data_IF_028729224405
#
_entry.id   IF_028729224405
#
_cell.length_a   1.000
_cell.length_b   1.000
_cell.length_c   1.000
_cell.angle_alpha   90.00
_cell.angle_beta   90.00
_cell.angle_gamma   90.00
#
_symmetry.space_group_name_H-M   'P 1'
#
loop_
_entity.id
_entity.type
_entity.pdbx_description
1 polymer ?
#
# COMPACT_ATOMS: atom_id res chain seq x y z
N UNK A 1 -24.46 -38.28 24.59
CA UNK A 1 -24.61 -37.04 24.78
C UNK A 1 -23.45 -36.10 24.15
N UNK A 2 -23.15 -36.15 22.89
CA UNK A 2 -22.07 -35.41 22.53
C UNK A 2 -21.93 -34.12 22.75
N UNK A 3 -20.72 -33.77 23.27
CA UNK A 3 -20.27 -32.37 23.74
C UNK A 3 -20.76 -31.55 22.16
N UNK A 4 -21.46 -30.60 22.15
CA UNK A 4 -21.89 -29.74 21.24
C UNK A 4 -20.32 -28.70 21.46
N UNK A 5 -19.64 -28.56 20.30
CA UNK A 5 -18.54 -27.88 20.01
C UNK A 5 -18.93 -26.65 20.12
N UNK A 6 -18.75 -25.52 20.78
CA UNK A 6 -18.87 -24.16 20.34
C UNK A 6 -18.67 -23.86 19.15
N UNK A 7 -18.97 -23.11 18.35
CA UNK A 7 -19.09 -22.64 16.63
C UNK A 7 -17.36 -21.76 17.09
N UNK A 8 -16.75 -21.97 16.14
CA UNK A 8 -15.40 -21.13 15.34
C UNK A 8 -15.19 -20.00 15.06
N UNK A 9 -16.42 -20.03 13.78
CA UNK A 9 -16.17 -18.49 12.75
C UNK A 9 -18.01 -18.46 12.59
N UNK A 10 -18.07 -17.17 12.55
CA UNK A 10 -19.50 -16.46 12.20
C UNK A 10 -19.26 -16.37 10.61
N UNK A 11 -19.94 -17.04 9.79
CA UNK A 11 -19.94 -16.00 8.57
C UNK A 11 -20.89 -14.71 8.36
N UNK A 12 -20.52 -13.46 7.92
CA UNK A 12 -20.94 -12.50 7.62
C UNK A 12 -21.59 -12.65 6.07
N UNK A 13 -22.63 -12.22 5.84
CA UNK A 13 -23.25 -12.41 4.53
C UNK A 13 -24.12 -11.30 4.80
N UNK A 14 -23.91 -10.18 3.47
CA UNK A 14 -25.08 -9.29 3.13
C UNK A 14 -25.29 -9.50 1.93
N UNK A 15 -26.63 -9.01 1.78
CA UNK A 15 -27.63 -10.06 0.60
C UNK A 15 -28.68 -8.43 0.48
N UNK A 16 -28.64 -8.46 -0.77
CA UNK A 16 -29.65 -7.57 -1.68
C UNK A 16 -29.73 -8.34 -3.14
N UNK A 17 -31.05 -8.64 -3.12
CA UNK A 17 -31.33 -8.83 -4.74
C UNK A 17 -30.56 -10.40 -5.41
N UNK A 18 -30.34 -11.09 -4.30
CA UNK A 18 -29.41 -12.26 -4.43
C UNK A 18 -30.25 -13.46 -5.22
N UNK A 19 -31.09 -13.46 -5.45
CA UNK A 19 -32.03 -14.89 -5.97
C UNK A 19 -31.31 -15.38 -7.22
N UNK A 20 -30.84 -14.83 -7.74
CA UNK A 20 -29.48 -16.04 -8.90
C UNK A 20 -28.60 -16.87 -8.59
N UNK A 21 -28.05 -15.95 -7.17
CA UNK A 21 -27.18 -17.02 -6.47
C UNK A 21 -27.03 -17.54 -5.41
N UNK A 22 -28.56 -17.33 -4.48
CA UNK A 22 -28.68 -17.59 -2.94
C UNK A 22 -28.85 -19.46 -2.98
N UNK A 23 -29.37 -20.09 -3.70
CA UNK A 23 -30.02 -21.51 -3.59
C UNK A 23 -28.71 -22.01 -3.81
N UNK A 24 -28.01 -22.09 -4.64
CA UNK A 24 -26.17 -22.37 -4.76
C UNK A 24 -25.47 -22.01 -3.70
N UNK A 25 -25.43 -21.16 -2.69
CA UNK A 25 -25.01 -20.02 -1.73
C UNK A 25 -25.37 -21.32 -0.73
N UNK A 26 -26.42 -21.32 -0.10
CA UNK A 26 -27.57 -22.02 1.01
C UNK A 26 -26.89 -23.63 1.20
N UNK A 27 -26.93 -24.41 -0.18
CA UNK A 27 -26.37 -25.29 -0.45
C UNK A 27 -25.05 -25.75 0.16
N UNK A 28 -24.19 -24.73 -0.43
CA UNK A 28 -22.53 -24.92 -0.11
C UNK A 28 -22.49 -24.78 1.19
N UNK A 29 -23.18 -24.14 2.08
CA UNK A 29 -23.31 -24.40 3.75
C UNK A 29 -23.77 -25.34 4.36
N UNK A 30 -24.65 -26.22 3.66
CA UNK A 30 -25.46 -27.32 3.95
C UNK A 30 -24.07 -28.42 3.87
N UNK A 31 -23.68 -28.17 2.60
CA UNK A 31 -21.88 -29.36 2.29
C UNK A 31 -20.86 -29.22 2.81
N UNK A 32 -20.94 -28.38 3.73
CA UNK A 32 -19.87 -27.67 4.42
C UNK A 32 -19.51 -29.02 5.79
N UNK A 33 -18.10 -29.75 5.96
CA UNK A 33 -17.64 -30.55 6.51
C UNK A 33 -17.88 -30.29 7.85
N UNK A 34 -17.43 -29.35 8.59
CA UNK A 34 -17.46 -28.48 9.76
C UNK A 34 -18.59 -28.35 10.27
N UNK A 35 -18.57 -29.64 11.31
CA UNK A 35 -20.24 -29.45 11.45
C UNK A 35 -20.86 -28.52 12.60
N UNK A 36 -20.18 -27.53 13.02
CA UNK A 36 -21.07 -26.16 14.05
C UNK A 36 -19.82 -24.83 13.59
N UNK A 37 -21.15 -23.95 12.80
CA UNK A 37 -20.53 -22.27 12.80
C UNK A 37 -21.49 -21.59 12.67
N UNK A 38 -21.36 -20.24 12.70
CA UNK A 38 -22.88 -19.87 12.44
C UNK A 38 -22.86 -18.79 10.89
N UNK A 39 -24.02 -17.81 10.94
CA UNK A 39 -23.63 -17.58 10.03
C UNK A 39 -25.09 -16.10 9.99
N UNK A 40 -24.60 -15.27 10.02
CA UNK A 40 -25.60 -13.95 9.85
C UNK A 40 -25.64 -13.05 8.63
N UNK A 41 -26.80 -13.63 8.55
CA UNK A 41 -27.32 -12.65 6.76
C UNK A 41 -27.90 -11.59 6.92
N UNK A 42 -27.63 -10.24 6.58
CA UNK A 42 -27.80 -8.95 6.85
C UNK A 42 -28.74 -8.47 5.14
N UNK A 43 -29.87 -8.52 4.65
CA UNK A 43 -30.65 -8.28 4.14
C UNK A 43 -31.09 -7.11 3.75
N UNK A 44 -30.73 -5.87 2.80
CA UNK A 44 -30.83 -5.25 2.96
C UNK A 44 -32.24 -4.56 2.40
N UNK A 45 -32.65 -5.28 2.46
CA UNK A 45 -34.36 -5.09 1.70
C UNK A 45 -34.77 -5.34 -0.23
N UNK A 46 -34.73 -6.78 0.02
CA UNK A 46 -34.71 -7.56 -1.40
C UNK A 46 -36.40 -7.83 -1.49
N UNK A 47 -36.55 -8.07 -2.71
CA UNK A 47 -37.57 -7.96 -3.40
C UNK A 47 -37.38 -8.69 -4.43
N UNK A 48 -36.60 -9.75 -4.70
CA UNK A 48 -36.24 -10.86 -5.96
C UNK A 48 -37.34 -12.24 -5.37
N UNK A 49 -37.43 -12.21 -3.76
CA UNK A 49 -37.43 -13.18 -3.57
C UNK A 49 -36.37 -13.86 -2.84
N UNK A 50 -34.89 -13.62 -2.73
CA UNK A 50 -34.21 -13.97 -2.30
C UNK A 50 -33.89 -13.93 -0.43
N UNK A 51 -34.63 -13.31 -0.01
CA UNK A 51 -34.70 -13.14 1.45
C UNK A 51 -35.82 -14.45 1.90
N UNK A 52 -36.99 -14.67 1.15
CA UNK A 52 -37.59 -15.49 1.32
C UNK A 52 -37.24 -16.95 1.41
N UNK A 53 -36.18 -17.26 0.33
CA UNK A 53 -35.49 -18.71 -0.13
C UNK A 53 -34.63 -18.62 1.39
N UNK A 54 -34.31 -17.64 1.61
CA UNK A 54 -32.90 -17.69 3.23
C UNK A 54 -33.87 -18.14 4.28
N UNK A 55 -35.35 -17.15 4.40
CA UNK A 55 -36.06 -17.34 5.82
C UNK A 55 -36.56 -19.44 5.72
N UNK A 56 -37.00 -19.47 4.83
CA UNK A 56 -37.41 -20.99 4.15
C UNK A 56 -36.67 -22.10 4.05
N UNK A 57 -35.14 -22.22 4.15
CA UNK A 57 -33.80 -22.76 4.05
C UNK A 57 -34.27 -23.56 5.29
N UNK A 58 -33.68 -24.60 4.85
CA UNK A 58 -33.46 -25.92 6.05
C UNK A 58 -32.18 -26.02 6.53
N UNK A 59 -31.26 -25.33 7.30
CA UNK A 59 -30.16 -25.83 7.59
C UNK A 59 -30.11 -27.28 8.28
N UNK A 60 -28.82 -28.06 7.95
CA UNK A 60 -29.01 -29.18 8.74
C UNK A 60 -28.57 -28.30 10.77
N UNK A 61 -28.67 -29.84 11.30
CA UNK A 61 -28.22 -29.57 12.26
C UNK A 61 -27.06 -29.08 12.74
N UNK A 62 -26.24 -28.19 13.58
CA UNK A 62 -25.19 -27.69 13.96
C UNK A 62 -24.45 -25.93 13.33
N UNK A 63 -25.42 -25.93 11.89
CA UNK A 63 -25.42 -24.57 11.69
C UNK A 63 -26.57 -23.56 12.49
N UNK A 64 -25.65 -22.61 13.12
CA UNK A 64 -26.77 -21.32 13.72
C UNK A 64 -26.97 -20.17 12.63
N UNK A 65 -28.20 -20.33 12.08
CA UNK A 65 -28.63 -19.48 10.98
C UNK A 65 -28.92 -18.22 11.89
N UNK A 66 -28.76 -16.63 11.76
CA UNK A 66 -29.77 -15.68 11.84
C UNK A 66 -29.99 -14.13 10.79
N UNK A 67 -31.03 -14.03 10.56
CA UNK A 67 -31.36 -13.26 9.33
C UNK A 67 -31.74 -11.42 10.40
N UNK A 68 -31.01 -10.85 9.56
CA UNK A 68 -31.05 -9.67 9.88
C UNK A 68 -32.03 -8.67 8.85
N UNK A 69 -32.97 -7.66 8.94
CA UNK A 69 -33.10 -6.45 7.50
C UNK A 69 -33.01 -5.39 8.15
N UNK A 70 -32.68 -5.37 6.98
CA UNK A 70 -31.56 -3.15 7.24
C UNK A 70 -31.76 -2.72 5.57
N UNK A 71 -33.30 -2.23 5.55
CA UNK A 71 -33.54 -1.73 4.37
C UNK A 71 -32.41 -0.69 3.94
N UNK A 72 -32.03 -0.44 2.70
CA UNK A 72 -31.12 0.29 2.11
C UNK A 72 -29.16 0.44 2.39
N UNK A 73 -29.42 -0.44 3.51
CA UNK A 73 -27.78 -0.71 4.20
C UNK A 73 -26.78 -1.01 2.93
N UNK A 74 -25.92 -0.31 2.96
CA UNK A 74 -24.42 -0.75 2.30
C UNK A 74 -23.80 -2.04 2.55
N UNK A 75 -22.77 -2.98 1.90
CA UNK A 75 -22.20 -3.93 2.44
C UNK A 75 -21.46 -3.78 3.55
N UNK A 76 -20.45 -2.71 3.69
CA UNK A 76 -19.84 -2.72 4.82
C UNK A 76 -20.86 -2.50 6.67
N UNK A 77 -22.16 -1.60 6.30
CA UNK A 77 -22.85 -1.58 7.51
C UNK A 77 -23.65 -3.01 7.48
N UNK A 78 -23.87 -3.99 6.37
CA UNK A 78 -23.90 -5.07 7.13
C UNK A 78 -23.17 -5.79 7.48
N UNK A 79 -21.98 -5.93 6.80
CA UNK A 79 -20.81 -6.72 7.98
C UNK A 79 -20.59 -6.03 9.19
N UNK A 80 -21.01 -4.72 9.60
CA UNK A 80 -20.53 -4.03 10.87
C UNK A 80 -22.14 -4.82 11.73
N UNK A 81 -23.21 -5.14 11.30
CA UNK A 81 -24.62 -5.76 11.70
C UNK A 81 -23.98 -6.64 12.14
N UNK A 82 -23.45 -7.68 11.29
CA UNK A 82 -23.74 -9.18 11.13
C UNK A 82 -22.02 -9.16 12.41
N UNK A 83 -21.32 -8.67 12.48
CA UNK A 83 -19.84 -8.57 13.52
C UNK A 83 -20.35 -8.19 14.44
N UNK A 84 -21.50 -7.48 14.83
CA UNK A 84 -22.14 -6.96 16.52
C UNK A 84 -22.90 -8.16 16.87
N UNK A 85 -23.17 -9.06 15.98
CA UNK A 85 -24.08 -10.17 16.29
C UNK A 85 -23.58 -11.43 16.58
N UNK A 86 -22.03 -11.60 16.00
CA UNK A 86 -21.24 -12.74 15.98
C UNK A 86 -20.74 -13.06 17.69
N UNK A 87 -20.73 -14.49 17.84
CA UNK A 87 -20.25 -14.71 19.74
C UNK A 87 -19.08 -15.59 18.74
N UNK A 88 -18.75 -15.88 17.79
CA UNK A 88 -17.53 -16.88 17.66
C UNK A 88 -16.52 -16.09 17.36
N UNK A 89 -14.90 -16.65 18.05
CA UNK A 89 -13.59 -16.01 18.10
C UNK A 89 -13.16 -15.61 16.48
N UNK A 90 -13.79 -16.05 15.51
CA UNK A 90 -13.43 -15.77 13.87
C UNK A 90 -14.95 -15.71 13.81
N UNK A 91 -14.91 -14.42 12.92
CA UNK A 91 -15.66 -13.84 11.34
C UNK A 91 -15.09 -14.10 9.88
N UNK A 92 -15.73 -14.62 8.92
CA UNK A 92 -15.50 -14.50 7.72
C UNK A 92 -16.59 -14.30 6.88
N UNK A 93 -15.97 -12.84 5.64
CA UNK A 93 -16.75 -12.32 5.15
C UNK A 93 -16.78 -13.50 3.53
N UNK A 94 -18.48 -13.86 3.49
CA UNK A 94 -19.03 -14.72 2.59
C UNK A 94 -19.77 -13.88 1.90
N UNK A 95 -20.18 -13.65 0.65
CA UNK A 95 -21.24 -13.49 0.18
C UNK A 95 -21.84 -14.37 -1.01
N UNK A 96 -23.21 -13.74 -1.30
CA UNK A 96 -24.06 -14.99 -1.99
C UNK A 96 -23.33 -15.65 -3.10
N UNK A 97 -22.64 -14.80 -4.05
CA UNK A 97 -22.00 -14.99 -5.47
C UNK A 97 -20.73 -16.04 -5.51
N UNK A 98 -20.63 -16.13 -4.08
CA UNK A 98 -19.21 -17.19 -3.79
C UNK A 98 -19.55 -18.31 -3.62
N UNK A 99 -18.17 -19.29 -3.49
CA UNK A 99 -18.77 -20.45 -2.71
C UNK A 99 -17.74 -21.44 -2.07
N UNK A 100 -17.79 -21.52 -0.58
CA UNK A 100 -16.66 -22.67 -0.25
C UNK A 100 -17.13 -23.76 -0.89
N UNK A 101 -15.42 -24.52 -0.84
CA UNK A 101 -15.60 -26.04 -0.75
C UNK A 101 -15.57 -26.78 0.41
N UNK A 102 -16.32 -27.87 -0.06
CA UNK A 102 -16.71 -28.70 1.72
C UNK A 102 -15.77 -28.87 2.53
N UNK A 103 -14.72 -28.73 2.57
CA UNK A 103 -13.57 -29.03 3.58
C UNK A 103 -13.16 -26.89 3.62
N UNK A 104 -13.75 -26.64 2.90
CA UNK A 104 -13.09 -24.78 3.42
C UNK A 104 -12.87 -24.46 5.18
N UNK A 105 -14.08 -24.36 6.04
CA UNK A 105 -14.06 -24.37 7.12
C UNK A 105 -13.44 -25.14 8.05
N UNK A 106 -13.46 -26.05 7.43
CA UNK A 106 -12.75 -27.28 8.45
C UNK A 106 -11.07 -26.97 8.02
N UNK A 107 -10.92 -26.55 6.80
CA UNK A 107 -9.10 -26.18 6.71
C UNK A 107 -9.11 -24.98 7.75
N UNK A 108 -10.10 -23.83 7.05
CA UNK A 108 -10.16 -22.54 8.22
C UNK A 108 -9.63 -22.94 9.55
N UNK A 109 -10.23 -24.01 10.33
CA UNK A 109 -10.29 -23.93 11.34
C UNK A 109 -9.13 -25.09 12.25
N UNK A 110 -8.18 -25.78 11.15
CA UNK A 110 -6.94 -26.41 11.38
C UNK A 110 -5.99 -25.41 11.21
N UNK A 111 -5.89 -23.95 10.64
CA UNK A 111 -5.07 -22.98 10.84
C UNK A 111 -5.02 -22.47 12.04
N UNK A 112 -5.90 -22.07 12.46
CA UNK A 112 -6.12 -20.68 13.77
C UNK A 112 -5.56 -21.88 14.78
N UNK A 113 -5.77 -22.94 15.02
CA UNK A 113 -5.81 -24.02 15.85
C UNK A 113 -3.87 -23.92 15.79
N UNK A 114 -3.55 -24.00 14.75
CA UNK A 114 -2.14 -24.07 14.45
C UNK A 114 -1.10 -22.70 14.43
N UNK A 115 -1.79 -21.51 14.62
CA UNK A 115 -1.04 -20.12 14.43
C UNK A 115 -2.17 -19.27 15.02
N UNK A 116 -2.30 -19.36 16.40
CA UNK A 116 -3.18 -19.04 17.21
C UNK A 116 -2.90 -17.52 17.75
N UNK A 117 -1.65 -16.90 17.34
CA UNK A 117 -1.12 -15.18 17.19
C UNK A 117 -1.92 -15.00 16.31
N UNK A 118 -1.96 -15.58 15.10
CA UNK A 118 -2.31 -14.53 13.65
C UNK A 118 -3.51 -13.90 14.25
N UNK A 119 -4.10 -12.79 13.82
CA UNK A 119 -5.45 -11.92 13.74
C UNK A 119 -5.89 -12.44 12.48
N UNK A 120 -5.48 -12.54 11.38
CA UNK A 120 -6.11 -12.48 10.13
C UNK A 120 -5.68 -13.57 8.97
N UNK A 121 -6.11 -14.41 8.68
CA UNK A 121 -5.90 -15.61 7.56
C UNK A 121 -6.25 -15.22 6.04
N UNK A 122 -5.77 -15.17 5.35
CA UNK A 122 -6.16 -14.83 3.95
C UNK A 122 -5.90 -15.98 2.70
N UNK A 123 -6.57 -15.98 1.61
CA UNK A 123 -6.73 -17.68 1.00
C UNK A 123 -6.75 -17.29 -0.17
N UNK A 124 -5.74 -18.21 -0.72
CA UNK A 124 -5.71 -18.14 -2.87
C UNK A 124 -6.88 -18.48 -2.91
N UNK A 125 -7.78 -18.63 -4.00
CA UNK A 125 -8.87 -18.81 -4.37
C UNK A 125 -9.23 -19.21 -6.28
N UNK A 126 -9.80 -19.85 -6.46
CA UNK A 126 -10.30 -19.93 -7.77
C UNK A 126 -10.78 -19.07 -8.20
N UNK A 127 -10.21 -18.49 -9.24
CA UNK A 127 -11.82 -17.22 -9.98
C UNK A 127 -12.35 -17.87 -11.03
N UNK A 128 -13.75 -17.60 -10.96
CA UNK A 128 -14.37 -18.44 -11.81
C UNK A 128 -15.23 -17.09 -13.01
N UNK A 129 -15.32 -17.46 -14.51
CA UNK A 129 -16.23 -16.65 -15.08
C UNK A 129 -17.93 -16.57 -15.45
N UNK A 130 -18.21 -17.80 -14.51
CA UNK A 130 -19.53 -17.48 -14.49
C UNK A 130 -20.13 -17.68 -13.09
N UNK A 131 -21.56 -18.11 -13.28
CA UNK A 131 -22.32 -18.12 -11.81
C UNK A 131 -22.12 -19.25 -11.01
N UNK A 132 -22.20 -20.61 -12.04
CA UNK A 132 -22.35 -21.72 -11.18
C UNK A 132 -21.17 -22.04 -10.67
N UNK A 133 -19.49 -21.16 -11.18
CA UNK A 133 -18.92 -21.53 -10.80
C UNK A 133 -18.12 -23.33 -10.83
N UNK A 134 -18.74 -23.36 -12.52
CA UNK A 134 -18.33 -24.72 -13.66
C UNK A 134 -16.82 -24.24 -14.76
N UNK A 135 -16.84 -22.77 -14.70
CA UNK A 135 -15.95 -22.64 -15.74
C UNK A 135 -14.89 -21.92 -14.96
N UNK A 136 -13.60 -21.97 -14.70
CA UNK A 136 -12.34 -21.29 -14.20
C UNK A 136 -11.92 -20.86 -14.99
N UNK A 137 -11.70 -19.11 -14.18
CA UNK A 137 -11.14 -18.38 -15.19
C UNK A 137 -9.51 -18.05 -15.11
N UNK A 138 -9.18 -18.56 -13.75
CA UNK A 138 -7.97 -18.41 -12.91
C UNK A 138 -7.42 -18.99 -11.85
N UNK A 139 -6.40 -19.09 -11.27
CA UNK A 139 -5.85 -19.48 -9.95
C UNK A 139 -5.40 -18.19 -9.23
N UNK A 140 -6.00 -17.65 -8.41
CA UNK A 140 -5.25 -16.45 -7.81
C UNK A 140 -4.45 -17.04 -6.74
N UNK A 141 -3.27 -16.95 -7.07
CA UNK A 141 -1.94 -17.40 -6.06
C UNK A 141 -1.95 -16.02 -4.96
N UNK A 142 -2.47 -16.07 -3.46
CA UNK A 142 -2.41 -15.03 -2.62
C UNK A 142 -1.02 -15.81 -1.31
N UNK A 143 -0.21 -16.62 -1.94
CA UNK A 143 0.77 -17.62 -0.91
C UNK A 143 2.40 -16.32 -1.06
N UNK A 144 2.23 -15.12 -1.47
CA UNK A 144 3.07 -14.57 -1.30
C UNK A 144 3.26 -13.89 0.36
N UNK A 145 4.33 -14.29 0.88
CA UNK A 145 4.79 -13.65 2.33
C UNK A 145 4.11 -12.34 2.64
N UNK A 146 3.40 -12.04 3.56
CA UNK A 146 2.71 -11.24 3.99
C UNK A 146 3.96 -9.73 4.10
N UNK A 147 3.94 -8.59 3.68
CA UNK A 147 4.32 -7.37 4.11
C UNK A 147 3.85 -6.69 3.86
N UNK A 148 3.94 -5.56 4.96
CA UNK A 148 3.19 -4.34 4.95
C UNK A 148 2.65 -3.08 3.66
N UNK A 149 3.62 -3.13 2.89
CA UNK A 149 3.59 -2.05 1.42
C UNK A 149 3.14 -3.36 0.13
N UNK A 150 2.97 -4.55 0.57
CA UNK A 150 2.19 -5.09 -0.55
C UNK A 150 0.97 -4.77 -0.42
N UNK A 151 0.00 -4.17 0.88
CA UNK A 151 -0.94 -3.45 1.01
C UNK A 151 -0.65 -1.99 0.44
N UNK A 152 0.15 -1.28 0.89
CA UNK A 152 0.14 -0.23 0.06
C UNK A 152 0.03 -0.42 -1.24
N UNK A 153 0.48 -1.13 -1.85
CA UNK A 153 0.20 -0.84 -4.27
C UNK A 153 -1.90 -1.69 -3.83
N UNK A 154 -2.20 -2.34 -3.29
CA UNK A 154 -3.63 -3.18 -3.61
C UNK A 154 -3.74 -3.91 -2.78
N UNK A 155 -5.43 -4.45 -2.56
CA UNK A 155 -5.80 -5.27 -1.65
C UNK A 155 -5.68 -6.60 -2.09
N UNK A 156 -4.50 -7.22 -1.33
CA UNK A 156 -3.96 -8.58 -1.19
C UNK A 156 -4.82 -9.88 -0.66
N UNK A 157 -5.48 -9.27 0.43
CA UNK A 157 -6.32 -10.48 0.91
C UNK A 157 -7.40 -11.08 0.40
N UNK A 158 -8.26 -10.38 -0.57
CA UNK A 158 -9.33 -11.36 -1.58
C UNK A 158 -10.13 -11.21 -0.88
N UNK A 159 -11.07 -12.13 -0.99
CA UNK A 159 -12.22 -13.12 -0.74
C UNK A 159 -12.03 -13.71 0.27
N UNK A 160 -13.24 -13.68 1.55
CA UNK A 160 -13.32 -14.80 2.47
C UNK A 160 -11.92 -15.02 3.55
N UNK A 161 -11.67 -13.58 3.73
CA UNK A 161 -10.38 -13.53 4.82
C UNK A 161 -11.35 -13.84 6.44
N UNK A 162 -10.40 -14.98 6.77
CA UNK A 162 -10.83 -15.13 8.64
C UNK A 162 -9.92 -14.19 9.09
N UNK A 163 -10.88 -13.76 10.51
CA UNK A 163 -10.15 -12.54 10.97
C UNK A 163 -10.63 -13.01 12.18
N UNK A 164 -9.80 -12.86 12.81
CA UNK A 164 -10.70 -12.33 14.80
C UNK A 164 -11.30 -11.69 15.28
N UNK A 165 -12.79 -12.10 15.62
CA UNK A 165 -13.87 -10.96 16.11
C UNK A 165 -13.44 -9.63 16.86
N UNK A 166 -12.36 -9.76 17.33
CA UNK A 166 -12.48 -8.75 18.23
C UNK A 166 -11.26 -8.05 17.63
N UNK A 167 -10.26 -8.00 17.10
CA UNK A 167 -9.56 -7.57 15.86
C UNK A 167 -10.61 -6.77 15.29
N UNK A 168 -11.08 -6.69 14.36
CA UNK A 168 -11.97 -5.79 13.50
C UNK A 168 -13.13 -5.00 14.93
N UNK A 169 -13.91 -5.58 15.88
CA UNK A 169 -13.91 -4.78 16.90
C UNK A 169 -13.23 -3.76 17.72
N UNK A 170 -12.14 -3.92 17.73
CA UNK A 170 -11.23 -2.97 17.85
C UNK A 170 -10.63 -1.65 17.21
N UNK A 171 -10.69 -2.27 15.80
CA UNK A 171 -10.19 -1.49 14.88
C UNK A 171 -12.25 -0.66 14.44
N UNK A 172 -12.75 -0.74 15.20
CA UNK A 172 -14.30 -0.35 15.21
C UNK A 172 -15.33 -0.62 14.29
N UNK A 173 -15.01 -1.74 13.72
CA UNK A 173 -15.61 -2.32 12.63
C UNK A 173 -15.51 -1.51 10.94
N UNK A 174 -15.72 -1.49 9.49
CA UNK A 174 -15.52 -1.52 8.49
C UNK A 174 -16.05 -0.16 8.49
N UNK A 175 -15.18 0.74 7.53
CA UNK A 175 -16.19 2.34 7.34
C UNK A 175 -17.23 2.49 6.57
N UNK A 176 -17.96 2.65 6.99
CA UNK A 176 -19.52 3.15 6.18
C UNK A 176 -19.60 3.79 4.95
N UNK A 177 -18.56 4.86 5.24
CA UNK A 177 -18.65 6.38 3.85
C UNK A 177 -18.17 5.40 2.84
N UNK A 178 -17.14 4.70 2.72
CA UNK A 178 -16.66 3.90 1.35
C UNK A 178 -17.70 3.15 1.01
N UNK A 179 -17.63 2.70 -0.01
CA UNK A 179 -18.41 2.14 -1.40
C UNK A 179 -18.05 0.86 -1.79
N UNK A 180 -16.26 1.04 -2.04
CA UNK A 180 -16.09 -0.19 -2.57
C UNK A 180 -14.73 -0.68 -1.70
N UNK A 181 -14.09 -0.10 -1.18
CA UNK A 181 -12.48 -0.49 -0.44
C UNK A 181 -12.85 -0.33 0.86
N UNK A 182 -13.75 -0.64 1.15
CA UNK A 182 -13.87 -0.57 3.05
C UNK A 182 -13.33 -2.17 3.59
N UNK A 183 -12.89 -3.14 2.84
CA UNK A 183 -12.33 -4.26 2.97
C UNK A 183 -11.20 -4.11 2.76
N UNK A 184 -10.18 -3.39 2.12
CA UNK A 184 -9.42 -2.67 1.92
C UNK A 184 -8.62 -2.01 3.03
N UNK A 185 -9.62 -1.18 2.78
CA UNK A 185 -9.21 0.18 4.16
C UNK A 185 -8.86 -0.61 5.53
N UNK A 186 -10.35 -1.54 6.07
CA UNK A 186 -10.10 -2.59 7.48
C UNK A 186 -8.62 -3.37 7.58
N UNK A 187 -8.27 -3.97 6.47
CA UNK A 187 -7.13 -4.79 6.10
C UNK A 187 -6.07 -3.83 6.87
N UNK A 188 -5.89 -2.60 5.85
CA UNK A 188 -4.93 -1.99 5.83
C UNK A 188 -4.89 -1.02 7.35
N UNK A 189 -5.65 -0.78 8.15
CA UNK A 189 -6.10 -0.23 9.62
C UNK A 189 -5.44 -1.60 10.57
N UNK A 190 -5.72 -2.51 10.07
CA UNK A 190 -5.55 -3.61 10.95
C UNK A 190 -3.94 -4.05 10.77
N UNK A 191 -3.18 -3.98 9.61
CA UNK A 191 -1.61 -4.12 9.48
C UNK A 191 -0.85 -2.80 10.31
N UNK A 192 -1.44 -1.93 10.13
CA UNK A 192 -0.54 -0.63 10.48
C UNK A 192 -1.09 -0.45 12.07
N UNK A 193 -1.81 -1.05 12.90
CA UNK A 193 -1.92 -1.68 13.91
C UNK A 193 -1.50 -2.41 14.61
N UNK A 194 -0.70 -2.72 13.62
CA UNK A 194 0.32 -3.87 13.92
C UNK A 194 -0.25 -5.40 14.15
N UNK A 195 -1.39 -5.69 13.83
CA UNK A 195 -1.65 -6.93 13.71
C UNK A 195 -1.47 -7.93 12.99
N UNK A 196 -1.23 -9.15 13.11
CA UNK A 196 -0.76 -10.14 12.31
C UNK A 196 -1.58 -10.81 11.24
N UNK A 197 -1.17 -10.84 10.09
CA UNK A 197 -1.91 -10.75 8.84
C UNK A 197 -1.18 -12.44 8.39
N UNK A 198 -1.88 -13.10 7.98
CA UNK A 198 -0.77 -14.25 7.34
C UNK A 198 -1.39 -15.31 6.03
N UNK A 199 -0.91 -15.25 4.86
CA UNK A 199 -1.29 -16.14 3.94
C UNK A 199 -1.51 -17.43 3.99
N UNK A 200 -2.48 -17.94 4.07
CA UNK A 200 -2.89 -19.68 3.80
C UNK A 200 -2.56 -19.86 2.41
N UNK A 201 -1.93 -21.35 2.76
CA UNK A 201 -1.31 -21.89 0.95
C UNK A 201 -2.26 -22.60 0.47
N UNK A 202 -3.60 -23.28 1.03
CA UNK A 202 -4.54 -23.75 0.65
C UNK A 202 -5.58 -23.02 0.10
N UNK A 203 -6.62 -23.44 -1.32
CA UNK A 203 -7.82 -22.87 -1.56
C UNK A 203 -9.30 -23.00 -0.68
N UNK A 204 -9.95 -22.23 0.03
CA UNK A 204 -11.25 -22.86 0.35
C UNK A 204 -12.16 -22.83 -0.08
N UNK A 205 -11.77 -21.60 -1.11
CA UNK A 205 -13.10 -21.71 -1.89
C UNK A 205 -12.98 -20.85 -3.49
N UNK A 206 -14.11 -20.80 -4.13
CA UNK A 206 -13.93 -20.34 -5.59
C UNK A 206 -14.96 -18.71 -5.76
N UNK A 207 -14.31 -17.84 -6.22
CA UNK A 207 -14.58 -16.25 -6.26
C UNK A 207 -15.63 -15.98 -7.44
N UNK A 208 -16.58 -15.64 -7.80
CA UNK A 208 -16.99 -15.11 -9.00
C UNK A 208 -16.33 -13.86 -9.78
N UNK A 209 -15.81 -13.36 -10.63
CA UNK A 209 -15.67 -12.77 -11.47
C UNK A 209 -16.78 -12.16 -12.14
N UNK A 210 -17.56 -11.20 -11.20
CA UNK A 210 -18.84 -10.91 -11.37
C UNK A 210 -18.83 -9.82 -12.21
N UNK A 211 -19.29 -9.35 -13.38
CA UNK A 211 -19.27 -8.24 -14.07
C UNK A 211 -20.21 -7.39 -13.49
N UNK A 212 -21.22 -7.19 -13.00
CA UNK A 212 -21.64 -6.43 -11.81
C UNK A 212 -21.25 -6.01 -10.39
N UNK A 213 -20.38 -6.91 -10.05
CA UNK A 213 -20.23 -6.68 -8.94
C UNK A 213 -19.81 -5.39 -8.40
N UNK A 214 -19.85 -5.14 -7.60
CA UNK A 214 -19.29 -3.43 -6.81
C UNK A 214 -17.70 -2.76 -7.07
N UNK A 215 -16.81 -4.32 -6.86
CA UNK A 215 -15.23 -3.96 -7.45
C UNK A 215 -15.09 -4.08 -8.64
N UNK A 216 -16.02 -4.49 -9.61
CA UNK A 216 -15.76 -4.65 -10.73
C UNK A 216 -16.22 -4.33 -11.77
N UNK A 217 -17.78 -3.39 -11.48
CA UNK A 217 -18.29 -2.58 -12.51
C UNK A 217 -17.38 -1.62 -13.03
N UNK A 218 -16.96 -1.71 -14.17
CA UNK A 218 -16.27 -0.23 -14.58
C UNK A 218 -16.76 1.07 -14.68
N UNK A 219 -18.28 1.03 -14.21
CA UNK A 219 -18.70 2.03 -14.16
C UNK A 219 -18.55 2.59 -12.70
N UNK A 220 -17.95 2.07 -11.94
CA UNK A 220 -17.12 2.71 -10.62
C UNK A 220 -15.85 2.74 -10.61
N UNK A 221 -15.28 2.30 -11.46
CA UNK A 221 -13.67 2.47 -11.53
C UNK A 221 -12.88 3.80 -10.95
N UNK A 222 -13.76 4.88 -11.53
CA UNK A 222 -12.76 6.21 -11.05
C UNK A 222 -13.06 6.30 -9.54
N UNK A 223 -14.26 6.12 -8.99
CA UNK A 223 -14.81 5.62 -7.31
C UNK A 223 -13.73 5.01 -6.66
N UNK A 224 -13.56 3.58 -7.09
CA UNK A 224 -12.86 2.32 -6.68
C UNK A 224 -11.32 3.32 -6.65
N UNK A 225 -11.12 3.81 -7.61
CA UNK A 225 -9.42 4.18 -7.38
C UNK A 225 -9.50 5.49 -6.38
N UNK A 226 -10.21 6.35 -6.40
CA UNK A 226 -10.18 7.60 -5.54
C UNK A 226 -10.05 6.95 -4.13
N UNK A 227 -11.27 5.72 -3.74
CA UNK A 227 -11.27 5.61 -2.14
C UNK A 227 -9.73 4.48 -2.05
N UNK A 228 -8.98 3.63 -2.95
CA UNK A 228 -8.03 3.56 -2.67
C UNK A 228 -6.95 4.19 -2.51
N UNK A 229 -7.10 5.46 -3.20
CA UNK A 229 -6.01 6.38 -2.74
C UNK A 229 -6.53 7.04 -1.45
N UNK A 230 -7.66 7.56 -0.95
CA UNK A 230 -7.60 8.42 0.06
C UNK A 230 -7.19 6.91 1.31
N UNK A 231 -7.01 5.72 1.16
CA UNK A 231 -7.28 4.70 1.94
C UNK A 231 -5.42 4.84 2.38
N UNK A 232 -4.81 4.62 1.42
CA UNK A 232 -3.20 4.63 1.24
C UNK A 232 -2.82 6.30 1.69
N UNK A 233 -3.26 7.35 1.38
CA UNK A 233 -3.05 8.80 1.83
C UNK A 233 -2.87 8.67 3.55
N UNK A 234 -4.47 8.04 3.43
CA UNK A 234 -4.77 8.09 5.12
C UNK A 234 -3.57 7.34 6.38
N UNK A 235 -2.66 6.61 5.95
CA UNK A 235 -1.79 5.79 6.46
C UNK A 235 -0.51 6.46 6.25
N UNK A 236 -0.06 7.70 5.23
CA UNK A 236 1.14 8.16 5.38
C UNK A 236 1.71 8.71 6.70
N UNK A 237 0.94 9.03 7.68
CA UNK A 237 1.22 9.66 8.32
C UNK A 237 2.03 8.77 9.36
N UNK A 238 2.26 7.46 9.14
CA UNK A 238 2.74 6.08 10.07
C UNK A 238 3.89 5.84 9.60
N UNK A 239 4.25 6.37 8.36
CA UNK A 239 5.11 5.67 8.26
C UNK A 239 6.49 6.90 8.19
N UNK A 240 7.68 6.17 8.04
CA UNK A 240 8.64 7.08 8.41
C UNK A 240 9.36 7.02 6.86
N UNK A 241 9.06 8.84 6.63
CA UNK A 241 9.75 9.36 5.40
C UNK A 241 11.07 9.70 6.12
N UNK A 242 11.75 9.57 4.91
CA UNK A 242 12.98 10.95 4.72
C UNK A 242 13.57 11.21 3.38
N UNK A 243 14.09 12.29 4.00
CA UNK A 243 14.71 12.98 2.04
C UNK A 243 16.24 12.73 2.81
N UNK A 244 16.74 12.35 1.52
CA UNK A 244 18.57 12.18 2.06
C UNK A 244 19.13 12.38 0.97
N UNK A 245 20.53 13.59 1.37
CA UNK A 245 21.10 14.15 1.12
C UNK A 245 22.77 13.59 1.15
N UNK A 246 23.32 13.73 0.02
CA UNK A 246 24.81 13.95 0.59
C UNK A 246 25.61 15.18 0.46
N UNK A 247 26.46 15.45 1.84
CA UNK A 247 27.14 16.70 1.79
C UNK A 247 28.68 16.35 2.30
N UNK A 248 29.44 16.79 1.03
CA UNK A 248 31.19 16.79 1.14
C UNK A 248 31.30 18.44 1.23
N UNK A 249 32.88 18.46 1.67
CA UNK A 249 33.87 19.93 1.11
C UNK A 249 33.29 20.99 1.84
N UNK A 250 33.28 22.16 1.55
CA UNK A 250 33.34 23.57 1.97
C UNK A 250 32.64 24.31 1.48
N UNK A 251 32.53 24.40 -0.11
CA UNK A 251 31.68 24.92 -0.86
C UNK A 251 30.10 25.74 -0.82
N UNK A 252 29.88 26.70 -0.55
CA UNK A 252 28.82 27.15 -0.13
C UNK A 252 27.58 27.24 -1.03
N UNK A 253 27.52 27.10 -2.08
CA UNK A 253 26.27 26.31 -2.81
C UNK A 253 25.82 24.68 -2.58
N UNK A 254 26.59 23.91 -1.68
CA UNK A 254 26.37 23.20 -1.13
C UNK A 254 26.27 22.89 0.63
N UNK A 255 26.76 23.46 0.99
CA UNK A 255 26.56 23.74 2.41
C UNK A 255 25.54 24.56 3.24
N UNK A 256 25.51 25.62 2.66
CA UNK A 256 23.94 26.51 2.69
C UNK A 256 22.91 25.97 1.88
N UNK A 257 22.85 25.44 0.84
CA UNK A 257 21.86 25.09 0.22
C UNK A 257 21.23 23.41 0.55
N UNK A 258 22.26 22.72 1.81
CA UNK A 258 21.99 21.86 2.48
C UNK A 258 20.87 22.25 3.85
N UNK A 259 21.11 23.82 4.58
CA UNK A 259 20.79 24.09 5.93
C UNK A 259 19.48 24.91 4.83
N UNK A 260 19.59 25.51 3.63
CA UNK A 260 17.94 25.78 2.95
C UNK A 260 17.40 24.73 2.90
N UNK A 261 17.45 23.58 2.66
CA UNK A 261 16.90 22.27 2.29
C UNK A 261 15.70 21.65 3.27
N UNK A 262 17.26 21.88 4.86
CA UNK A 262 16.28 21.25 5.95
C UNK A 262 15.11 22.48 6.07
N UNK A 263 15.53 23.93 6.37
CA UNK A 263 14.57 25.09 6.33
C UNK A 263 12.91 24.38 5.78
N UNK A 264 13.24 24.52 4.17
CA UNK A 264 12.40 24.03 3.46
C UNK A 264 11.75 22.98 3.53
N UNK A 265 12.27 22.27 4.27
CA UNK A 265 11.51 20.67 4.30
C UNK A 265 10.00 21.06 5.50
N UNK A 266 10.35 21.48 6.31
CA UNK A 266 9.36 21.61 7.78
C UNK A 266 8.01 22.25 6.86
N UNK A 267 7.92 23.02 5.36
CA UNK A 267 6.98 23.51 4.96
C UNK A 267 6.41 22.53 3.77
N UNK A 268 7.32 21.83 2.77
CA UNK A 268 7.29 21.28 1.80
C UNK A 268 6.87 19.83 1.74
N UNK A 269 7.57 19.16 3.35
CA UNK A 269 7.40 17.86 3.86
C UNK A 269 7.18 17.65 4.93
N UNK A 270 6.47 18.27 5.23
CA UNK A 270 6.29 18.30 6.91
C UNK A 270 5.83 16.93 7.12
N UNK A 271 6.41 16.53 8.40
CA UNK A 271 6.35 14.87 9.23
C UNK A 271 7.77 14.46 8.21
N UNK A 272 7.95 14.87 7.53
CA UNK A 272 9.70 14.12 7.08
C UNK A 272 10.69 15.05 7.45
N UNK A 273 11.75 13.51 7.89
CA UNK A 273 13.22 13.50 8.44
C UNK A 273 14.09 14.31 6.83
N UNK A 274 14.51 15.17 7.32
CA UNK A 274 16.04 15.31 6.74
C UNK A 274 17.02 14.66 7.34
N UNK A 275 17.80 13.51 6.52
CA UNK A 275 19.44 12.80 6.85
C UNK A 275 20.26 13.15 5.57
N UNK A 276 20.97 13.90 6.26
CA UNK A 276 22.33 14.44 6.00
C UNK A 276 23.82 13.26 5.85
N UNK A 277 24.53 12.69 5.08
CA UNK A 277 25.50 11.83 5.34
C UNK A 277 26.51 13.25 4.80
N UNK A 278 27.50 13.21 6.08
CA UNK A 278 28.57 13.75 5.60
C UNK A 278 30.02 13.88 6.44
N UNK A 279 30.69 13.91 4.84
CA UNK A 279 31.74 13.90 4.82
C UNK A 279 32.65 14.76 5.85
N UNK A 280 33.88 14.59 6.18
CA UNK A 280 34.67 15.47 7.39
C UNK A 280 35.39 16.83 6.87
N UNK A 281 35.32 16.72 5.43
CA UNK A 281 35.67 18.26 5.20
C UNK A 281 34.51 19.28 5.21
N UNK A 282 33.29 19.56 6.05
CA UNK A 282 31.92 20.15 5.70
C UNK A 282 32.60 20.97 6.95
N UNK A 283 32.30 22.14 7.17
CA UNK A 283 32.41 23.65 7.86
C UNK A 283 31.51 22.55 9.54
N UNK A 284 32.36 23.03 10.23
CA UNK A 284 31.49 22.79 11.66
C UNK A 284 30.54 22.98 12.27
N UNK A 285 30.38 24.23 11.35
CA UNK A 285 29.25 25.33 12.08
C UNK A 285 27.92 24.92 11.27
N UNK A 286 27.86 24.41 10.37
CA UNK A 286 27.00 23.83 8.88
C UNK A 286 26.05 22.40 9.46
N UNK A 287 27.49 22.15 10.19
CA UNK A 287 26.93 20.00 10.72
C UNK A 287 26.29 20.75 12.24
N UNK A 288 26.73 21.77 13.17
CA UNK A 288 25.89 22.50 14.10
C UNK A 288 24.60 22.87 13.82
N UNK A 289 24.63 23.25 12.91
CA UNK A 289 23.09 24.21 12.26
C UNK A 289 22.34 22.98 11.89
N UNK A 290 22.71 22.40 11.19
CA UNK A 290 21.91 20.88 10.80
C UNK A 290 21.28 19.66 12.01
N UNK A 291 22.46 19.09 13.00
CA UNK A 291 22.00 18.94 13.92
C UNK A 291 21.43 19.56 14.83
N UNK A 292 20.81 21.18 15.12
CA UNK A 292 20.56 22.03 15.60
C UNK A 292 18.18 21.71 15.13
N UNK A 293 18.49 21.24 14.17
CA UNK A 293 16.81 21.25 13.32
C UNK A 293 16.42 20.23 14.05
N UNK A 294 15.24 19.97 14.38
CA UNK A 294 14.12 18.78 15.31
C UNK A 294 14.18 17.86 13.99
N UNK A 295 13.77 18.36 12.68
CA UNK A 295 13.40 17.42 11.09
C UNK A 295 14.89 17.03 10.59
N UNK A 296 15.91 17.16 10.89
CA UNK A 296 17.24 16.31 10.85
C UNK A 296 17.87 15.90 11.66
N UNK A 297 18.48 14.62 10.76
CA UNK A 297 19.36 13.34 11.54
C UNK A 297 20.80 13.53 10.07
N UNK A 298 22.00 14.28 11.28
CA UNK A 298 23.48 14.09 10.66
C UNK A 298 23.87 12.69 10.75
N UNK A 299 24.28 12.61 9.53
CA UNK A 299 25.02 10.91 9.78
C UNK A 299 26.76 11.21 9.18
N UNK A 300 27.65 11.18 10.20
CA UNK A 300 28.98 11.58 9.97
C UNK A 300 29.71 10.13 9.45
N UNK A 301 29.88 10.53 8.50
CA UNK A 301 30.65 9.40 7.58
C UNK A 301 32.10 9.68 7.95
N UNK A 302 33.15 8.52 7.62
CA UNK A 302 34.49 8.46 8.15
C UNK A 302 35.56 8.95 7.36
N UNK A 303 34.83 9.23 5.87
CA UNK A 303 35.77 9.07 4.34
C UNK A 303 35.21 10.70 4.35
N UNK A 304 36.44 11.33 3.73
CA UNK A 304 36.20 13.39 3.07
C UNK A 304 35.53 13.15 2.52
N UNK A 305 34.70 12.45 1.69
CA UNK A 305 34.00 12.65 0.50
C UNK A 305 34.82 13.43 -0.99
N UNK A 306 34.31 12.25 -2.36
CA UNK A 306 34.49 12.60 -3.24
C UNK A 306 33.38 12.29 -4.06
N UNK A 307 33.19 11.84 -5.32
CA UNK A 307 32.40 11.42 -6.54
C UNK A 307 31.82 10.81 -5.63
N UNK A 308 32.50 9.62 -4.71
CA UNK A 308 32.01 8.31 -4.61
C UNK A 308 30.53 8.86 -3.45
N UNK A 309 30.95 9.59 -2.92
CA UNK A 309 29.90 10.65 -1.71
C UNK A 309 28.62 10.71 -1.93
N UNK A 310 28.09 10.84 -3.58
CA UNK A 310 27.01 10.54 -4.09
C UNK A 310 26.28 9.33 -3.80
N UNK A 311 26.84 8.33 -3.45
CA UNK A 311 26.07 7.42 -3.47
C UNK A 311 25.75 7.22 -1.58
N UNK A 312 26.28 7.77 -0.71
CA UNK A 312 25.72 7.84 0.56
C UNK A 312 24.69 8.56 0.45
N UNK A 313 23.81 8.99 -0.02
CA UNK A 313 22.24 8.92 0.06
C UNK A 313 21.55 8.06 -0.30
N UNK A 314 22.09 7.27 -1.00
CA UNK A 314 21.34 6.39 -1.26
C UNK A 314 21.54 4.62 -0.40
N UNK A 315 21.89 4.60 0.94
CA UNK A 315 22.07 3.66 1.74
C UNK A 315 20.76 3.87 2.44
N UNK A 316 19.76 4.67 2.88
CA UNK A 316 18.74 4.51 3.42
C UNK A 316 17.66 3.82 2.73
N UNK A 317 17.80 3.11 1.72
CA UNK A 317 17.08 2.41 0.60
C UNK A 317 17.05 0.95 1.21
N UNK A 318 17.79 0.51 1.78
CA UNK A 318 18.47 -0.74 2.86
C UNK A 318 17.94 -0.62 3.64
N UNK A 319 17.71 0.88 4.42
CA UNK A 319 17.48 0.41 6.07
C UNK A 319 15.88 0.37 5.97
N UNK A 320 15.52 -1.03 7.07
CA UNK A 320 14.51 -1.38 7.20
C UNK A 320 13.32 -1.01 8.49
N UNK A 321 13.96 0.32 8.78
CA UNK A 321 13.36 1.31 9.48
C UNK A 321 12.68 2.91 8.67
N UNK A 322 13.13 2.62 7.59
CA UNK A 322 12.74 3.50 6.71
C UNK A 322 11.62 3.09 5.89
N UNK A 323 10.38 3.38 5.81
CA UNK A 323 9.44 3.11 4.97
C UNK A 323 9.40 3.55 3.76
N UNK A 324 9.75 4.66 3.30
CA UNK A 324 9.87 6.18 1.93
C UNK A 324 11.25 6.40 2.38
N UNK A 325 11.60 6.64 1.19
CA UNK A 325 13.33 7.55 1.04
C UNK A 325 13.27 8.24 -0.23
N UNK A 326 13.05 9.56 -0.46
CA UNK A 326 13.65 10.53 -1.42
C UNK A 326 15.10 10.90 -1.39
N UNK A 327 16.02 11.02 -2.77
CA UNK A 327 17.02 11.26 -2.71
C UNK A 327 16.92 12.65 -3.77
N UNK A 328 18.00 14.13 -2.96
CA UNK A 328 18.25 14.80 -3.27
C UNK A 328 19.20 15.56 -3.34
N UNK A 329 19.47 16.66 -4.36
CA UNK A 329 20.63 16.98 -4.21
C UNK A 329 20.81 18.60 -3.11
N UNK A 330 21.96 18.79 -2.71
CA UNK A 330 21.72 19.49 -1.59
C UNK A 330 21.94 21.38 -2.29
N UNK A 331 21.96 21.51 -3.67
CA UNK A 331 22.47 22.46 -4.65
C UNK A 331 20.80 22.75 -5.00
N UNK A 332 19.73 21.65 -4.90
CA UNK A 332 18.75 22.15 -5.90
C UNK A 332 17.76 22.51 -4.34
N UNK A 333 16.90 22.85 -4.56
CA UNK A 333 15.35 23.72 -3.60
C UNK A 333 14.44 22.53 -3.80
N UNK A 334 14.02 22.13 -2.26
CA UNK A 334 12.45 21.69 -2.21
C UNK A 334 11.57 22.37 -2.68
N UNK A 335 10.93 21.99 -3.30
CA UNK A 335 9.32 23.16 -3.63
C UNK A 335 8.21 22.07 -3.69
N UNK A 336 7.04 23.33 -3.88
CA UNK A 336 5.75 22.17 -3.77
C UNK A 336 5.66 21.72 -5.05
N UNK A 337 5.99 21.69 -6.51
CA UNK A 337 5.71 20.93 -7.53
C UNK A 337 6.34 19.37 -7.03
N UNK A 338 7.87 19.43 -6.52
CA UNK A 338 7.98 18.10 -6.26
C UNK A 338 7.45 17.28 -5.07
N UNK A 339 6.89 17.86 -4.33
CA UNK A 339 6.01 17.18 -3.38
C UNK A 339 5.02 16.92 -3.73
N UNK A 340 3.94 17.52 -4.55
CA UNK A 340 2.74 16.89 -5.28
C UNK A 340 3.05 16.17 -6.02
N UNK A 341 4.37 15.69 -6.99
CA UNK A 341 4.35 14.75 -7.85
C UNK A 341 4.86 13.46 -6.42
N UNK A 342 5.76 13.50 -5.52
CA UNK A 342 5.73 13.11 -4.21
C UNK A 342 4.90 12.36 -3.93
N UNK A 343 3.65 13.58 -3.23
CA UNK A 343 2.20 12.38 -3.20
C UNK A 343 1.16 11.71 -3.80
N UNK A 344 1.54 12.20 -5.05
CA UNK A 344 0.97 11.80 -6.41
C UNK A 344 1.29 10.26 -6.50
N UNK A 345 2.79 10.04 -6.14
CA UNK A 345 2.96 8.43 -6.10
C UNK A 345 2.98 7.84 -5.00
N UNK A 346 2.88 8.36 -3.82
CA UNK A 346 2.42 7.60 -2.86
C UNK A 346 1.34 7.02 -2.74
N UNK A 347 -0.05 8.29 -3.46
CA UNK A 347 -1.25 7.56 -3.38
C UNK A 347 -1.16 6.79 -4.19
N UNK A 348 -0.66 6.54 -5.42
CA UNK A 348 -0.83 6.06 -6.46
C UNK A 348 -0.33 3.97 -6.30
N UNK A 349 0.06 3.98 -4.51
CA UNK A 349 0.67 2.86 -4.37
C UNK A 349 2.13 2.28 -5.37
N UNK A 350 2.65 3.14 -6.10
CA UNK A 350 3.73 2.33 -6.61
C UNK A 350 5.10 2.22 -5.92
N UNK A 351 5.76 1.38 -5.99
CA UNK A 351 6.65 1.51 -5.11
C UNK A 351 8.25 2.32 -5.57
N UNK A 352 8.26 3.04 -6.70
CA UNK A 352 9.83 3.74 -7.02
C UNK A 352 8.67 4.58 -7.80
N UNK A 353 9.51 5.88 -7.53
CA UNK A 353 9.27 6.91 -8.37
C UNK A 353 10.62 7.71 -9.09
N UNK A 354 10.58 8.36 -10.36
CA UNK A 354 10.96 9.30 -11.18
C UNK A 354 10.46 10.20 -10.91
N UNK A 355 11.61 11.31 -11.52
CA UNK A 355 10.79 12.76 -11.40
C UNK A 355 11.95 13.53 -13.03
N UNK A 356 11.47 13.69 -14.01
CA UNK A 356 12.16 14.82 -15.24
C UNK A 356 11.44 15.81 -15.54
N UNK A 357 12.01 16.94 -15.09
CA UNK A 357 11.46 18.51 -15.46
C UNK A 357 11.72 19.55 -16.19
N UNK A 358 12.60 18.65 -16.91
CA UNK A 358 13.90 19.86 -17.74
C UNK A 358 14.43 18.49 -19.34
N UNK A 359 14.68 19.57 -20.60
CA UNK A 359 15.21 19.20 -21.26
C UNK A 359 16.21 17.87 -21.67
N UNK A 360 17.39 18.83 -20.15
CA UNK A 360 18.48 18.03 -19.70
C UNK A 360 18.70 16.90 -18.94
N UNK A 361 17.11 16.58 -18.26
CA UNK A 361 16.76 15.17 -17.92
C UNK A 361 17.06 14.24 -18.47
N UNK A 362 18.03 13.69 -19.32
CA UNK A 362 18.09 13.18 -20.33
C UNK A 362 18.29 11.51 -20.03
N UNK A 363 18.55 11.58 -18.78
CA UNK A 363 18.94 9.88 -18.28
C UNK A 363 17.59 9.46 -17.67
N UNK A 364 17.65 8.04 -17.13
CA UNK A 364 16.74 7.19 -16.73
C UNK A 364 16.85 7.30 -15.42
N UNK A 365 17.10 8.03 -14.41
CA UNK A 365 16.99 8.23 -13.14
C UNK A 365 17.70 9.48 -12.47
N UNK A 366 17.38 10.27 -12.36
CA UNK A 366 18.53 11.15 -11.89
C UNK A 366 19.32 11.31 -10.61
N UNK A 367 19.86 11.34 -10.00
CA UNK A 367 20.54 10.95 -8.89
C UNK A 367 19.81 11.95 -7.65
N UNK A 368 19.38 12.74 -7.88
CA UNK A 368 18.68 13.97 -6.99
C UNK A 368 16.78 13.55 -7.33
N UNK A 369 16.78 13.29 -8.08
CA UNK A 369 15.11 13.36 -8.38
C UNK A 369 14.29 11.91 -8.54
N UNK A 370 14.80 10.98 -7.80
CA UNK A 370 14.36 9.39 -7.24
C UNK A 370 13.65 9.43 -6.01
N UNK A 371 12.57 8.39 -5.59
CA UNK A 371 12.12 7.82 -4.13
C UNK A 371 12.01 5.84 -4.63
N UNK A 372 12.14 5.56 -3.42
CA UNK A 372 11.68 4.64 -3.26
C UNK A 372 10.85 3.73 -1.96
N UNK A 373 10.09 3.77 -2.04
CA UNK A 373 9.20 2.76 -1.14
C UNK A 373 9.61 1.24 -0.34
N UNK A 374 9.17 0.88 0.62
CA UNK A 374 9.37 -0.70 0.75
C UNK A 374 10.90 -1.20 0.28
N UNK A 375 11.14 -2.11 0.54
CA UNK A 375 11.61 -3.58 0.81
C UNK A 375 12.50 -3.90 -1.07
N UNK A 376 11.94 -3.03 -2.07
CA UNK A 376 12.54 -3.19 -3.32
C UNK A 376 13.95 -2.95 -3.70
N UNK A 377 14.56 -2.26 -2.90
CA UNK A 377 16.20 -1.91 -3.06
C UNK A 377 17.02 -2.25 -1.63
N UNK A 378 16.22 -3.03 -0.45
CA UNK A 378 16.91 -3.51 0.53
C UNK A 378 17.92 -3.97 0.23
N UNK A 379 18.81 -4.25 -0.93
CA UNK A 379 19.90 -4.78 -1.09
C UNK A 379 20.89 -3.62 -1.60
N UNK A 380 20.51 -2.01 -1.46
CA UNK A 380 21.14 -1.10 -2.34
C UNK A 380 21.97 -1.05 -1.29
N UNK A 381 22.72 -0.89 -0.13
CA UNK A 381 24.48 -1.15 0.55
C UNK A 381 24.87 -1.65 -0.15
N UNK A 382 24.55 -3.25 -0.46
CA UNK A 382 25.37 -4.05 -1.04
C UNK A 382 25.52 -3.81 -2.60
N UNK A 383 24.60 -2.93 -3.64
CA UNK A 383 25.01 -2.81 -5.01
C UNK A 383 25.91 -1.78 -5.32
N UNK A 384 25.74 -0.82 -3.63
CA UNK A 384 26.31 0.55 -4.02
C UNK A 384 28.38 -0.25 -4.02
N UNK A 385 27.93 -1.24 -2.84
CA UNK A 385 29.72 -1.75 -2.29
C UNK A 385 30.27 -2.38 -3.69
N UNK A 386 29.47 -3.14 -4.27
CA UNK A 386 29.79 -3.92 -5.80
C UNK A 386 30.05 -2.78 -6.93
N UNK A 387 29.79 -1.79 -6.79
CA UNK A 387 30.04 -0.98 -8.07
C UNK A 387 31.52 -0.72 -7.99
N UNK A 388 31.59 -0.54 -9.16
CA UNK A 388 33.05 -0.09 -9.99
C UNK A 388 32.84 1.62 -9.91
N UNK A 389 33.00 2.30 -8.51
CA UNK A 389 32.82 3.43 -8.53
C UNK A 389 34.39 4.40 -9.77
N UNK A 390 33.98 5.21 -10.12
CA UNK A 390 34.19 6.23 -11.52
C UNK A 390 34.48 7.17 -10.27
N UNK A 391 36.20 8.18 -11.08
CA UNK A 391 35.40 9.58 -10.34
C UNK A 391 35.51 10.43 -11.44
N UNK A 392 34.13 10.47 -11.80
CA UNK A 392 33.23 11.73 -12.34
C UNK A 392 31.87 11.96 -12.27
N UNK A 393 31.55 13.03 -12.42
CA UNK A 393 30.61 13.75 -11.81
C UNK A 393 28.81 12.90 -12.24
N UNK A 394 28.55 12.03 -13.14
CA UNK A 394 27.37 11.23 -13.18
C UNK A 394 27.53 9.71 -13.10
N UNK A 395 28.71 9.17 -12.19
CA UNK A 395 29.14 8.09 -11.51
C UNK A 395 27.76 7.64 -10.93
N UNK A 396 26.93 8.23 -10.15
CA UNK A 396 25.45 7.58 -9.67
C UNK A 396 24.82 7.14 -10.74
N UNK A 397 24.50 8.79 -11.85
CA UNK A 397 23.54 8.17 -12.28
C UNK A 397 23.77 6.98 -13.25
N UNK A 398 25.09 6.46 -13.69
CA UNK A 398 25.38 5.37 -14.60
C UNK A 398 24.92 4.51 -13.35
N UNK A 399 25.60 4.43 -12.42
CA UNK A 399 24.92 3.49 -11.70
C UNK A 399 23.03 2.98 -11.17
N UNK A 400 22.77 4.34 -11.20
CA UNK A 400 20.97 4.44 -11.39
C UNK A 400 20.50 3.50 -12.59
N UNK A 401 20.61 4.20 -13.44
CA UNK A 401 20.89 3.44 -14.79
C UNK A 401 20.70 1.80 -15.16
N UNK A 402 22.37 1.77 -15.09
CA UNK A 402 22.91 -0.10 -15.15
C UNK A 402 22.07 -0.81 -14.05
N UNK A 403 22.22 -0.24 -12.76
CA UNK A 403 22.25 -1.49 -11.77
C UNK A 403 20.30 -1.07 -11.00
N UNK A 404 20.01 -0.28 -10.99
CA UNK A 404 18.68 -0.17 -10.28
C UNK A 404 17.32 0.05 -11.32
N UNK A 405 17.41 0.91 -12.69
CA UNK A 405 16.09 0.91 -13.76
C UNK A 405 15.82 -0.33 -14.03
N UNK A 406 16.42 -1.25 -14.54
CA UNK A 406 16.65 -2.53 -14.73
C UNK A 406 15.23 -3.08 -13.79
N UNK A 407 15.55 -2.86 -12.74
CA UNK A 407 15.04 -3.83 -11.29
C UNK A 407 13.75 -3.02 -11.65
N UNK A 408 13.64 -1.93 -11.06
CA UNK A 408 12.34 -0.77 -10.97
C UNK A 408 11.69 -0.72 -11.63
N UNK A 409 11.91 -0.24 -13.50
CA UNK A 409 11.02 0.02 -14.08
C UNK A 409 9.70 -0.16 -14.20
N UNK A 410 9.08 -1.75 -13.73
CA UNK A 410 7.40 -1.89 -14.06
C UNK A 410 7.27 -1.54 -12.54
N UNK A 411 7.73 -1.31 -11.33
CA UNK A 411 7.11 -0.85 -10.56
C UNK A 411 7.38 1.05 -10.11
N UNK A 412 8.00 1.29 -11.41
CA UNK A 412 7.49 3.15 -11.26
C UNK A 412 6.34 3.66 -11.76
N UNK A 413 6.31 4.71 -10.71
CA UNK A 413 5.62 6.04 -11.31
C UNK A 413 6.50 7.11 -11.78
N UNK A 414 6.32 7.73 -12.77
CA UNK A 414 7.08 8.87 -13.38
C UNK A 414 6.14 9.83 -13.46
N UNK A 415 7.04 11.06 -13.47
CA UNK A 415 6.71 12.14 -13.71
C UNK A 415 7.40 12.70 -14.67
N UNK A 416 6.52 13.29 -15.90
CA UNK A 416 8.19 13.67 -17.03
C UNK A 416 7.89 14.54 -17.87
N UNK A 417 7.72 15.35 -18.31
CA UNK A 417 6.70 16.58 -18.98
C UNK A 417 7.58 16.17 -20.83
N UNK A 418 8.86 15.61 -20.40
CA UNK A 418 10.11 16.11 -21.85
C UNK A 418 10.17 14.91 -22.68
N UNK A 419 9.87 13.68 -22.02
CA UNK A 419 10.55 12.16 -22.58
C UNK A 419 9.28 11.23 -22.65
N UNK A 420 8.62 10.95 -21.67
CA UNK A 420 7.91 10.06 -21.76
C UNK A 420 6.25 11.16 -21.53
N UNK A 421 6.39 12.32 -21.28
CA UNK A 421 5.28 13.02 -21.60
C UNK A 421 3.78 12.86 -20.47
N UNK A 422 4.87 12.32 -19.26
CA UNK A 422 3.59 11.99 -18.11
C UNK A 422 3.47 13.45 -16.93
N UNK A 423 2.25 13.71 -16.79
CA UNK A 423 2.24 15.71 -16.40
C UNK A 423 2.43 15.70 -15.26
N UNK A 424 2.82 16.72 -14.40
CA UNK A 424 3.16 16.54 -13.07
C UNK A 424 1.91 17.03 -12.55
N UNK A 425 1.16 16.70 -11.69
CA UNK A 425 -0.03 16.83 -10.86
C UNK A 425 -0.19 18.64 -10.30
N UNK A 426 0.66 18.76 -10.71
CA UNK A 426 0.34 20.80 -10.18
C UNK A 426 1.10 21.66 -11.77
N UNK A 427 0.94 22.49 -11.86
CA UNK A 427 1.44 23.16 -13.20
C UNK A 427 2.72 24.13 -12.67
N UNK A 428 3.85 24.13 -13.56
CA UNK A 428 4.75 24.93 -13.40
C UNK A 428 4.14 26.76 -13.15
N UNK A 429 5.49 26.69 -12.31
CA UNK A 429 5.09 28.45 -12.01
C UNK A 429 6.84 28.87 -12.76
N UNK A 430 6.23 29.91 -13.78
CA UNK A 430 6.67 30.25 -14.80
C UNK A 430 7.61 29.41 -15.50
N UNK A 431 9.02 30.03 -15.77
CA UNK A 431 10.27 28.79 -15.66
C UNK A 431 10.84 28.11 -14.41
N UNK A 432 10.42 27.84 -13.55
CA UNK A 432 11.00 27.56 -12.68
C UNK A 432 10.77 25.22 -12.97
N UNK A 433 12.30 24.35 -12.42
CA UNK A 433 11.94 23.13 -12.81
C UNK A 433 12.29 22.57 -11.26
N UNK A 434 11.78 21.31 -11.33
CA UNK A 434 12.27 20.57 -10.48
C UNK A 434 13.79 20.17 -10.17
N UNK A 435 14.45 20.02 -9.42
CA UNK A 435 16.26 19.71 -9.64
C UNK A 435 17.28 20.97 -10.27
N UNK A 436 16.33 22.10 -10.48
CA UNK A 436 17.07 23.52 -10.95
C UNK A 436 18.47 23.85 -9.58
N UNK A 437 19.48 23.95 -10.11
CA UNK A 437 20.75 24.33 -9.00
C UNK A 437 20.21 25.86 -9.10
N UNK A 438 20.83 26.44 -7.77
CA UNK A 438 21.07 27.75 -7.18
C UNK A 438 22.46 27.20 -6.32
N UNK A 439 22.85 28.89 -6.23
CA UNK A 439 23.85 29.52 -5.48
C UNK A 439 23.82 29.56 -3.81
N UNK A 440 24.35 29.88 -3.12
CA UNK A 440 24.05 30.19 -1.46
C UNK A 440 22.90 31.53 -1.48
N UNK A 441 22.66 32.20 -2.87
CA UNK A 441 22.11 33.48 -2.28
C UNK A 441 20.34 33.36 -2.85
N UNK A 442 20.15 31.81 -3.27
CA UNK A 442 18.88 31.63 -3.86
C UNK A 442 18.71 32.07 -5.47
N UNK A 443 20.19 32.31 -6.25
CA UNK A 443 20.12 32.72 -7.43
C UNK A 443 20.02 30.93 -8.50
N UNK A 444 19.24 31.15 -9.30
CA UNK A 444 19.99 29.83 -9.97
C UNK A 444 21.37 29.90 -10.84
N UNK A 445 21.94 28.98 -10.96
CA UNK A 445 23.39 28.59 -11.14
C UNK A 445 23.36 28.49 -12.95
N UNK A 446 22.67 28.25 -13.61
CA UNK A 446 22.40 28.49 -15.10
C UNK A 446 20.75 28.54 -15.70
N UNK A 447 20.99 30.20 -15.60
CA UNK A 447 19.81 30.69 -15.78
C UNK A 447 19.16 30.41 -17.38
N UNK A 448 20.16 30.11 -18.03
CA UNK A 448 20.17 30.10 -19.39
C UNK A 448 19.08 28.62 -19.68
N UNK A 449 19.44 27.59 -18.75
CA UNK A 449 18.40 26.38 -18.81
C UNK A 449 16.88 26.54 -18.19
N UNK A 450 16.50 28.04 -18.11
CA UNK A 450 15.29 28.53 -17.70
C UNK A 450 14.55 29.20 -19.01
N UNK A 451 15.42 29.33 -20.06
CA UNK A 451 14.84 29.76 -21.73
C UNK A 451 14.55 28.24 -22.38
N UNK A 452 15.11 27.46 -21.89
CA UNK A 452 14.33 26.07 -22.64
C UNK A 452 12.93 25.79 -22.38
N UNK A 453 12.52 26.39 -20.91
CA UNK A 453 10.89 26.07 -20.80
C UNK A 453 10.05 27.16 -21.11
#
# INVERSE_FOLDING_TARGET
MGKTTKPFVTLLCSTFNSAKWIEGYLECLNDQILENFDIVFVDAGSTDGSLQTIMDFEFRDGIGAKTLVQHGCSVYEAWNLAVAEARTPYVMNFNTDDRLFSYGLVTAEHLTKNHSDVDMFYFPCFLMSDEKHETLKAYNRRDIPFKRYNLDEHCICGPFPLVKTEAIREMGGFDESLKISGDYDMWTRMCYAGKTLMPAKEPIGSYYDNPTGISTDESKRDLHFQEDRSIRRAQLDKQKKVITFSLWGDNPVYTIGAVKNAELAETVYPGWECWFYVGQSVPADIVQTLEAKDNCKVIKMDEEGDWDAMFWRFIPASDPEVDIMISRDTDSRLNSREAGAVTEWLEMGKRFHIMRDHPHHGTQILGGMWGVRGDILSNMEELVGECKKGNYWQVDQDFLKEKIYPVIEPYAHVNDEFFQKVAFPTTRKGKLFIGQAYNEHDQPLHPEHMDEL
#
